data_IF_509596881033
#
_entry.id   IF_509596881033
#
_cell.length_a   1.000
_cell.length_b   1.000
_cell.length_c   1.000
_cell.angle_alpha   90.00
_cell.angle_beta   90.00
_cell.angle_gamma   90.00
#
_symmetry.space_group_name_H-M   'P 1'
#
loop_
_entity.id
_entity.type
_entity.pdbx_description
1 polymer ?
#
# COMPACT_ATOMS: atom_id res chain seq x y z
N UNK A 1 4.70 4.98 -26.35
CA UNK A 1 4.51 4.09 -25.45
C UNK A 1 4.16 4.73 -24.43
N UNK A 2 3.50 4.14 -23.32
CA UNK A 2 3.48 4.17 -21.71
C UNK A 2 4.11 3.39 -21.02
N UNK A 3 4.64 3.65 -20.00
CA UNK A 3 5.39 2.91 -18.95
C UNK A 3 4.43 1.84 -18.31
N UNK A 4 4.71 0.41 -18.09
CA UNK A 4 4.41 -0.67 -17.66
C UNK A 4 5.04 -0.79 -16.52
N UNK A 5 4.23 -0.29 -15.49
CA UNK A 5 4.22 -0.13 -14.10
C UNK A 5 3.68 -1.53 -13.01
N UNK A 6 4.91 -1.80 -12.31
CA UNK A 6 4.74 -3.19 -10.97
C UNK A 6 4.57 -1.92 -9.98
N UNK A 7 3.41 -1.91 -9.43
CA UNK A 7 3.19 -1.60 -8.17
C UNK A 7 3.41 -2.36 -6.75
N UNK A 8 3.79 -1.95 -5.71
CA UNK A 8 4.06 -2.53 -4.43
C UNK A 8 4.30 -1.58 -3.36
N UNK A 9 3.53 -2.12 -2.03
CA UNK A 9 3.53 -1.01 -0.70
C UNK A 9 4.62 -1.89 0.13
N UNK A 10 5.91 -1.15 -0.17
CA UNK A 10 6.57 -2.09 0.99
C UNK A 10 6.63 -1.14 2.38
N UNK A 11 6.06 -0.43 2.48
CA UNK A 11 5.99 -0.03 4.08
C UNK A 11 4.21 0.28 4.34
N UNK A 12 3.68 1.03 5.32
CA UNK A 12 2.26 1.29 5.84
C UNK A 12 2.44 2.60 5.10
N UNK A 13 3.52 3.52 4.62
CA UNK A 13 3.55 5.16 4.27
C UNK A 13 4.54 5.49 3.10
N UNK A 14 4.45 3.91 2.22
CA UNK A 14 4.80 4.43 1.11
C UNK A 14 4.58 3.14 -0.51
N UNK A 15 4.35 3.57 -1.89
CA UNK A 15 4.15 2.86 -2.64
C UNK A 15 5.54 2.93 -3.54
N UNK A 16 6.19 1.94 -4.13
CA UNK A 16 7.11 1.86 -4.69
C UNK A 16 6.55 1.86 -5.74
N UNK A 17 6.81 2.38 -7.24
CA UNK A 17 6.59 2.27 -8.65
C UNK A 17 7.61 1.86 -9.55
N UNK A 18 7.91 0.62 -10.36
CA UNK A 18 9.18 0.17 -11.13
C UNK A 18 8.48 -0.46 -12.12
N UNK A 19 9.08 0.08 -13.25
CA UNK A 19 8.78 -0.15 -14.81
C UNK A 19 9.99 -0.18 -16.02
N UNK A 20 9.84 -1.07 -16.91
CA UNK A 20 11.01 -1.35 -17.83
C UNK A 20 10.88 -0.55 -18.41
N UNK A 21 12.71 0.11 -19.09
CA UNK A 21 12.76 1.33 -19.94
C UNK A 21 11.56 1.62 -21.10
N UNK A 22 11.28 2.32 -21.54
CA UNK A 22 10.42 2.86 -22.73
C UNK A 22 11.30 3.04 -23.65
N UNK A 23 11.15 2.40 -24.82
CA UNK A 23 12.35 2.83 -26.13
C UNK A 23 11.83 4.35 -26.52
N UNK A 24 13.07 5.03 -26.48
CA UNK A 24 13.54 6.44 -27.23
C UNK A 24 12.54 7.30 -26.08
N UNK A 25 12.45 7.01 -25.14
CA UNK A 25 11.71 7.89 -23.50
C UNK A 25 13.06 8.34 -22.84
N UNK A 26 13.11 9.85 -22.73
CA UNK A 26 14.36 10.05 -21.73
C UNK A 26 14.24 10.65 -20.79
N UNK A 27 12.59 10.91 -20.47
CA UNK A 27 11.80 10.95 -19.67
C UNK A 27 10.80 10.52 -19.02
N UNK A 28 10.39 10.28 -17.77
CA UNK A 28 9.04 9.67 -17.20
C UNK A 28 8.15 11.01 -16.34
N UNK A 29 7.10 11.05 -16.60
CA UNK A 29 6.00 11.67 -15.26
C UNK A 29 5.29 10.83 -14.87
N UNK A 30 4.90 10.78 -13.67
CA UNK A 30 4.27 10.20 -12.95
C UNK A 30 3.85 11.45 -11.77
N UNK A 31 2.13 10.77 -11.65
CA UNK A 31 1.56 11.35 -11.23
C UNK A 31 0.38 10.39 -10.24
N UNK A 32 0.98 10.59 -8.41
CA UNK A 32 -0.11 10.00 -7.83
C UNK A 32 -1.18 10.93 -7.14
N UNK A 33 -2.32 9.72 -6.95
CA UNK A 33 -3.50 10.65 -6.50
C UNK A 33 -3.74 9.91 -5.51
N UNK A 34 -4.36 10.27 -4.52
CA UNK A 34 -5.29 9.36 -3.64
C UNK A 34 -6.86 9.70 -4.00
N UNK A 35 -7.12 8.31 -4.22
CA UNK A 35 -8.51 7.86 -4.42
C UNK A 35 -9.65 8.53 -3.54
N UNK A 36 -10.87 8.90 -4.11
CA UNK A 36 -11.51 10.02 -3.43
C UNK A 36 -10.91 11.37 -3.09
N UNK A 37 -9.82 11.66 -3.97
CA UNK A 37 -8.95 12.94 -3.52
C UNK A 37 -8.92 13.83 -5.07
N UNK A 38 -8.70 14.85 -4.87
CA UNK A 38 -7.77 16.00 -6.09
C UNK A 38 -6.58 16.49 -5.88
N UNK A 39 -5.74 15.73 -4.49
CA UNK A 39 -4.59 16.55 -4.49
C UNK A 39 -3.71 15.67 -5.29
N UNK A 40 -2.94 15.80 -6.33
CA UNK A 40 -2.30 15.36 -7.23
C UNK A 40 -0.40 15.70 -6.77
N UNK A 41 0.68 14.56 -6.56
CA UNK A 41 1.75 14.98 -6.61
C UNK A 41 2.77 14.30 -7.78
N UNK A 42 3.26 14.97 -8.29
CA UNK A 42 3.55 15.00 -9.70
C UNK A 42 4.91 14.81 -9.26
N UNK A 43 5.62 13.76 -9.79
CA UNK A 43 7.52 13.39 -10.11
C UNK A 43 7.67 13.27 -11.42
N UNK A 44 9.27 14.16 -12.01
CA UNK A 44 9.78 13.57 -13.00
C UNK A 44 11.01 12.60 -12.96
N UNK A 45 11.33 12.08 -13.57
CA UNK A 45 12.26 11.02 -13.32
C UNK A 45 12.98 10.68 -14.76
N UNK A 46 14.29 10.35 -14.72
CA UNK A 46 15.12 9.62 -16.09
C UNK A 46 14.93 7.64 -15.50
N UNK A 47 15.30 7.66 -14.32
CA UNK A 47 15.04 6.48 -13.25
C UNK A 47 14.07 5.35 -14.06
N UNK A 48 13.81 4.39 -13.86
CA UNK A 48 12.63 3.52 -14.03
C UNK A 48 12.18 2.98 -12.71
N UNK A 49 12.19 4.35 -11.82
CA UNK A 49 11.82 3.74 -10.66
C UNK A 49 11.69 4.60 -10.09
N UNK A 50 10.42 4.58 -9.01
CA UNK A 50 10.18 5.92 -7.88
C UNK A 50 9.13 5.60 -6.80
N UNK A 51 9.87 6.04 -5.59
CA UNK A 51 9.09 5.72 -4.60
C UNK A 51 8.35 7.10 -4.19
N UNK A 52 7.05 6.57 -3.54
CA UNK A 52 6.04 7.69 -3.07
C UNK A 52 6.06 7.48 -1.88
N UNK A 53 6.63 8.35 -0.66
CA UNK A 53 6.10 8.18 0.53
C UNK A 53 5.84 9.07 1.60
N UNK A 54 5.31 9.38 2.63
CA UNK A 54 4.57 9.76 3.55
C UNK A 54 2.93 10.13 2.93
N UNK A 55 2.72 8.37 2.41
CA UNK A 55 1.01 8.57 2.38
C UNK A 55 0.74 7.70 3.34
N UNK A 56 -0.51 8.36 3.31
CA UNK A 56 -1.67 7.58 4.59
C UNK A 56 -1.81 6.21 4.38
N UNK A 57 -1.89 5.48 5.70
CA UNK A 57 -1.70 4.39 5.69
C UNK A 57 -3.11 3.44 5.23
N UNK A 58 -3.10 1.84 4.32
CA UNK A 58 -4.18 1.49 4.28
C UNK A 58 -5.10 2.48 3.29
N UNK A 59 -4.80 3.18 2.84
CA UNK A 59 -5.19 3.87 1.75
C UNK A 59 -5.28 3.78 0.29
N UNK A 60 -5.96 3.74 -0.49
CA UNK A 60 -5.62 3.56 -1.90
C UNK A 60 -5.51 4.79 -2.91
N UNK A 61 -4.15 4.86 -3.82
CA UNK A 61 -3.63 5.71 -4.30
C UNK A 61 -3.51 4.70 -6.08
N UNK A 62 -3.71 5.90 -6.94
CA UNK A 62 -4.04 5.37 -8.12
C UNK A 62 -2.60 6.59 -8.91
N UNK A 63 -1.64 5.82 -9.81
CA UNK A 63 -0.61 6.74 -10.13
C UNK A 63 -0.77 6.29 -12.07
N UNK A 64 -0.81 7.64 -12.47
CA UNK A 64 -0.65 7.75 -13.67
C UNK A 64 0.71 7.57 -14.45
N UNK A 65 1.30 7.53 -15.51
CA UNK A 65 2.56 7.55 -15.93
C UNK A 65 2.57 7.70 -17.40
N UNK A 66 3.59 8.64 -17.45
CA UNK A 66 3.38 8.97 -19.07
C UNK A 66 5.10 9.11 -19.41
N UNK A 67 5.86 8.87 -20.76
CA UNK A 67 7.23 8.61 -21.16
C UNK A 67 6.96 9.89 -21.88
N UNK A 68 8.33 10.92 -22.24
CA UNK A 68 8.55 11.59 -22.73
C UNK A 68 10.00 11.55 -23.88
N UNK A 69 9.66 11.71 -24.87
CA UNK A 69 11.11 11.38 -26.09
C UNK A 69 12.31 12.87 -25.47
N UNK A 70 12.92 12.79 -26.55
CA UNK A 70 14.17 14.09 -26.40
C UNK A 70 13.15 14.85 -27.43
N UNK A 71 12.46 14.83 -27.95
CA UNK A 71 11.79 16.08 -28.64
C UNK A 71 10.73 16.96 -27.63
N UNK A 72 10.54 15.95 -26.51
CA UNK A 72 9.24 16.59 -25.80
C UNK A 72 8.04 16.21 -26.21
N UNK A 73 8.18 15.14 -26.48
CA UNK A 73 6.40 14.37 -27.27
C UNK A 73 5.97 13.35 -26.03
N UNK A 74 4.80 13.98 -25.91
CA UNK A 74 4.52 12.34 -24.74
C UNK A 74 3.72 11.43 -25.69
N UNK A 75 4.20 10.30 -25.42
CA UNK A 75 3.82 9.04 -25.49
C UNK A 75 2.22 8.75 -25.13
N UNK A 76 1.71 7.41 -24.83
CA UNK A 76 0.46 7.06 -24.21
C UNK A 76 0.50 6.68 -22.64
N UNK A 77 -0.84 7.28 -22.04
CA UNK A 77 -0.42 7.11 -20.72
C UNK A 77 -0.89 5.45 -20.02
N UNK A 78 -0.30 5.58 -18.73
CA UNK A 78 -1.39 3.95 -17.94
C UNK A 78 -1.21 4.55 -16.37
N UNK A 79 -2.39 4.26 -16.30
CA UNK A 79 -2.90 4.37 -14.51
C UNK A 79 -2.92 2.99 -13.98
N UNK A 80 -2.45 2.59 -12.74
CA UNK A 80 -2.10 1.32 -11.99
C UNK A 80 -2.67 2.30 -10.44
N UNK A 81 -3.90 1.31 -9.48
CA UNK A 81 -4.06 1.55 -8.33
C UNK A 81 -3.54 0.36 -7.55
N UNK A 82 -2.92 1.38 -6.49
CA UNK A 82 -2.51 0.71 -4.91
C UNK A 82 -2.59 0.86 -4.08
N UNK A 83 -2.73 0.34 -2.49
CA UNK A 83 -3.42 0.51 -1.08
C UNK A 83 -2.09 0.24 -0.44
N UNK A 84 -1.82 1.39 0.50
CA UNK A 84 -0.82 1.21 1.26
C UNK A 84 -1.09 0.09 2.21
N UNK A 85 0.12 -0.19 3.04
CA UNK A 85 -0.09 -1.28 3.88
C UNK A 85 -1.41 -0.93 5.00
N UNK A 86 -2.01 -1.64 5.82
CA UNK A 86 -2.63 -1.29 6.86
C UNK A 86 -1.42 -0.96 8.18
N UNK A 87 -1.88 0.12 8.80
CA UNK A 87 -1.13 0.47 10.54
C UNK A 87 -1.38 -1.51 11.01
N UNK A 88 -0.32 -0.90 11.61
CA UNK A 88 -0.40 -2.11 13.13
C UNK A 88 -1.75 -1.66 13.76
N UNK A 89 -2.94 -2.54 14.05
CA UNK A 89 -4.00 -2.59 14.59
C UNK A 89 -3.50 -2.30 16.52
N UNK A 90 -3.95 -1.05 17.36
CA UNK A 90 -3.60 -0.95 18.63
C UNK A 90 -4.88 -2.33 19.04
N UNK A 91 -3.90 -2.54 20.04
CA UNK A 91 -4.70 -3.73 21.28
C UNK A 91 -5.35 -2.93 22.18
N UNK A 92 -6.52 -2.81 21.89
CA UNK A 92 -7.66 -2.39 23.02
C UNK A 92 -7.68 -3.28 24.78
N UNK A 93 -7.92 -3.98 24.78
CA UNK A 93 -8.24 -5.38 25.69
C UNK A 93 -7.93 -6.57 25.27
N UNK A 94 -7.49 -7.09 26.74
CA UNK A 94 -6.59 -8.74 26.61
C UNK A 94 -7.42 -9.51 27.68
N UNK A 95 -8.09 -9.94 27.39
CA UNK A 95 -9.18 -10.88 28.80
C UNK A 95 -8.60 -12.72 28.71
N UNK A 96 -8.41 -12.92 30.09
CA UNK A 96 -7.96 -14.07 30.37
C UNK A 96 -8.87 -14.77 30.89
N UNK A 97 -9.55 -15.98 29.97
CA UNK A 97 -9.80 -16.85 31.07
C UNK A 97 -9.45 -18.09 31.84
N UNK A 98 -9.51 -18.21 33.19
CA UNK A 98 -8.97 -19.13 33.81
C UNK A 98 -9.99 -20.57 34.06
N UNK A 99 -9.22 -21.57 33.87
CA UNK A 99 -10.43 -22.82 33.94
C UNK A 99 -9.68 -23.70 33.54
N UNK A 100 -10.86 -25.11 33.47
CA UNK A 100 -10.56 -26.69 32.50
C UNK A 100 -10.22 -26.43 31.36
N UNK A 101 -10.83 -25.05 30.77
CA UNK A 101 -10.22 -25.04 29.20
C UNK A 101 -9.76 -23.14 29.19
N UNK A 102 -8.39 -22.88 29.54
CA UNK A 102 -8.12 -21.50 29.66
C UNK A 102 -8.00 -21.17 28.20
N UNK A 103 -8.43 -19.58 28.05
CA UNK A 103 -8.88 -19.09 26.63
C UNK A 103 -8.06 -17.51 26.98
N UNK A 104 -7.98 -17.02 25.74
CA UNK A 104 -7.23 -15.49 25.39
C UNK A 104 -7.76 -14.98 24.34
N UNK A 105 -8.67 -14.08 24.50
CA UNK A 105 -9.37 -13.20 24.07
C UNK A 105 -8.63 -11.60 23.78
N UNK A 106 -8.49 -11.36 22.09
CA UNK A 106 -7.72 -9.77 22.04
C UNK A 106 -8.49 -9.10 21.15
N UNK A 107 -9.03 -7.86 21.58
CA UNK A 107 -9.76 -6.92 21.30
C UNK A 107 -8.99 -5.92 20.39
N UNK A 108 -8.89 -5.66 19.55
CA UNK A 108 -8.38 -4.44 18.78
C UNK A 108 -8.55 -3.30 17.90
N UNK A 109 -8.44 -2.20 17.77
CA UNK A 109 -8.97 -1.69 16.67
C UNK A 109 -8.63 -1.98 15.10
N UNK A 110 -10.15 -1.45 14.71
CA UNK A 110 -10.12 -1.64 13.13
C UNK A 110 -9.07 -0.63 12.06
N UNK A 111 -8.82 -1.09 11.13
CA UNK A 111 -7.37 0.13 10.44
C UNK A 111 -7.85 -0.14 9.47
N UNK A 112 -7.67 1.16 8.92
CA UNK A 112 -8.05 1.55 7.31
C UNK A 112 -7.78 0.27 6.23
N UNK A 113 -8.04 -0.15 5.28
CA UNK A 113 -7.57 -1.03 3.88
C UNK A 113 -6.93 -2.44 4.95
N UNK A 114 -7.05 -2.99 5.95
CA UNK A 114 -7.19 -4.70 6.30
C UNK A 114 -8.35 -4.84 6.24
N UNK A 115 -8.40 -5.72 5.38
CA UNK A 115 -10.21 -7.03 4.93
C UNK A 115 -9.63 -8.05 5.42
N UNK A 116 -8.46 -8.61 6.40
CA UNK A 116 -8.12 -9.50 7.14
C UNK A 116 -6.57 -9.53 8.19
N UNK A 117 -6.83 -9.25 9.38
CA UNK A 117 -5.93 -9.48 10.04
C UNK A 117 -5.28 -11.03 10.73
N UNK A 118 -4.63 -11.27 10.50
CA UNK A 118 -3.84 -12.52 10.28
C UNK A 118 -2.26 -12.79 10.61
N UNK A 119 -2.14 -12.03 12.29
CA UNK A 119 -0.70 -12.79 12.59
C UNK A 119 -0.80 -12.74 14.23
N UNK A 120 -0.75 -13.99 14.92
CA UNK A 120 -0.25 -13.70 16.42
C UNK A 120 0.22 -14.51 16.01
N UNK A 121 1.54 -14.74 17.06
CA UNK A 121 2.50 -15.64 17.03
C UNK A 121 3.06 -15.39 18.57
N UNK A 122 2.41 -16.62 18.86
CA UNK A 122 2.27 -16.87 20.37
C UNK A 122 3.73 -18.07 20.62
N UNK A 123 4.74 -17.90 21.32
CA UNK A 123 5.46 -19.16 21.70
C UNK A 123 4.79 -19.91 22.64
N UNK A 124 4.15 -21.15 22.33
CA UNK A 124 3.70 -21.80 23.36
C UNK A 124 2.47 -22.17 22.88
N UNK A 125 2.23 -23.75 23.45
CA UNK A 125 0.93 -24.69 22.71
C UNK A 125 -0.21 -24.35 23.79
N UNK A 126 -1.19 -23.60 22.54
CA UNK A 126 -2.54 -23.72 22.77
C UNK A 126 -3.16 -22.57 21.18
N UNK A 127 -4.21 -23.63 20.94
CA UNK A 127 -5.97 -22.88 19.81
C UNK A 127 -6.00 -21.75 20.02
N UNK A 128 -6.11 -20.96 19.26
CA UNK A 128 -7.45 -19.54 19.47
C UNK A 128 -8.16 -19.56 18.37
N UNK A 129 -9.27 -18.44 18.40
CA UNK A 129 -10.24 -18.09 17.51
C UNK A 129 -10.30 -16.33 17.82
N UNK A 130 -10.14 -15.65 16.64
CA UNK A 130 -10.37 -14.50 16.93
C UNK A 130 -11.75 -14.00 16.63
N UNK A 131 -12.12 -13.17 16.93
CA UNK A 131 -13.34 -12.54 16.54
C UNK A 131 -13.69 -11.27 16.63
N UNK A 132 -14.24 -9.94 15.60
CA UNK A 132 -14.11 -8.76 15.57
C UNK A 132 -15.46 -8.65 15.80
N UNK A 133 -15.58 -7.18 16.75
CA UNK A 133 -16.74 -6.28 16.93
C UNK A 133 -16.84 -5.55 15.95
N UNK A 134 -18.26 -5.08 15.63
CA UNK A 134 -18.48 -4.00 15.09
C UNK A 134 -18.76 -2.55 15.25
#
# INVERSE_FOLDING_TARGET
MAPKLNTSSPTNESILAVWAPVEHAVLYTLVIIREGSYVRNKVNTTNTEVTFDNLQSGTSYCIKSMAWDAEGRIGDDMTVCQITRPSSPDVVDIQVTQGRAPGIEIYWVSVQGAYKIHSLELFGPKLFHGKHQL
#
